data_IF_482675553010
#
_entry.id   IF_482675553010
#
_cell.length_a   1.000
_cell.length_b   1.000
_cell.length_c   1.000
_cell.angle_alpha   90.00
_cell.angle_beta   90.00
_cell.angle_gamma   90.00
#
_symmetry.space_group_name_H-M   'P 1'
#
loop_
_entity.id
_entity.type
_entity.pdbx_description
1 polymer ?
#
# COMPACT_ATOMS: atom_id res chain seq x y z
N UNK A 1 8.30 23.38 -19.71
CA UNK A 1 7.70 24.46 -19.55
C UNK A 1 8.07 25.31 -17.64
N UNK A 2 8.78 26.23 -17.88
CA UNK A 2 9.71 26.67 -16.83
C UNK A 2 9.12 27.56 -15.71
N UNK A 3 8.33 26.75 -14.69
CA UNK A 3 7.75 27.44 -13.64
C UNK A 3 8.57 27.73 -12.74
N UNK A 4 8.92 29.18 -12.38
CA UNK A 4 10.03 29.79 -11.59
C UNK A 4 9.95 29.78 -9.85
N UNK A 5 11.66 30.07 -9.75
CA UNK A 5 11.64 29.45 -8.35
C UNK A 5 11.40 30.85 -7.70
N UNK A 6 11.01 30.54 -6.13
CA UNK A 6 10.33 31.43 -4.92
C UNK A 6 9.13 31.67 -4.90
N UNK A 7 8.65 30.80 -4.31
CA UNK A 7 7.49 31.30 -3.23
C UNK A 7 6.82 29.68 -2.77
N UNK A 8 7.28 28.95 -2.23
CA UNK A 8 6.37 28.01 -1.43
C UNK A 8 7.11 27.52 0.05
N UNK A 9 7.76 28.80 0.63
CA UNK A 9 7.79 28.05 1.88
C UNK A 9 6.62 28.05 2.35
N UNK A 10 6.08 26.79 2.43
CA UNK A 10 5.33 25.61 3.12
C UNK A 10 5.57 24.63 2.89
N UNK A 11 6.54 24.20 3.92
CA UNK A 11 6.91 22.73 4.28
C UNK A 11 5.32 22.49 4.87
N UNK A 12 5.48 21.54 3.89
CA UNK A 12 4.30 20.20 4.13
C UNK A 12 5.12 19.38 5.36
N UNK A 13 5.51 19.97 6.33
CA UNK A 13 5.49 19.29 7.38
C UNK A 13 4.32 18.13 7.59
N UNK A 14 4.80 16.78 7.71
CA UNK A 14 4.45 15.69 7.62
C UNK A 14 4.21 15.36 9.07
N UNK A 15 5.20 15.86 9.86
CA UNK A 15 5.12 16.07 11.53
C UNK A 15 4.46 16.60 11.79
N UNK A 16 2.57 17.68 11.28
CA UNK A 16 2.10 18.32 11.64
C UNK A 16 0.67 17.71 12.07
N UNK A 17 1.23 16.56 12.07
CA UNK A 17 0.03 15.51 13.29
C UNK A 17 0.92 15.74 15.13
N UNK A 18 1.48 16.79 16.12
CA UNK A 18 2.07 17.13 16.99
C UNK A 18 1.31 16.26 18.07
N UNK A 19 0.49 14.85 17.92
CA UNK A 19 0.15 13.74 18.55
C UNK A 19 1.23 12.77 18.01
N UNK A 20 2.49 12.61 19.38
CA UNK A 20 3.36 11.63 19.38
C UNK A 20 2.17 10.37 19.34
N UNK A 21 2.55 9.41 18.87
CA UNK A 21 2.11 8.11 18.92
C UNK A 21 1.04 7.83 20.01
N UNK A 22 1.25 8.12 21.52
CA UNK A 22 0.41 8.04 22.67
C UNK A 22 -0.68 9.06 22.56
N UNK A 23 -0.69 10.17 21.60
CA UNK A 23 -1.53 11.00 21.55
C UNK A 23 -2.97 10.43 20.18
N UNK A 24 -2.11 10.27 19.36
CA UNK A 24 -2.84 9.41 18.03
C UNK A 24 -3.93 8.49 19.01
N UNK A 25 -3.19 7.38 19.72
CA UNK A 25 -3.92 5.94 20.44
C UNK A 25 -4.37 6.84 21.56
N UNK A 26 -5.06 7.98 22.02
CA UNK A 26 -5.40 8.64 23.06
C UNK A 26 -7.02 9.00 22.21
N UNK A 27 -6.46 9.62 21.33
CA UNK A 27 -8.16 10.24 20.38
C UNK A 27 -8.33 9.49 19.85
N UNK A 28 -7.99 8.20 18.92
CA UNK A 28 -9.08 7.09 18.29
C UNK A 28 -9.73 5.83 19.03
N UNK A 29 -9.17 6.16 20.70
CA UNK A 29 -10.34 5.03 21.36
C UNK A 29 -9.78 3.65 21.86
N UNK A 30 -9.55 3.44 23.25
CA UNK A 30 -9.55 2.58 23.44
C UNK A 30 -7.85 1.64 23.74
N UNK A 31 -7.21 1.24 25.06
CA UNK A 31 -6.18 0.24 25.12
C UNK A 31 -5.91 -0.85 24.51
N UNK A 32 -4.73 -0.95 24.02
CA UNK A 32 -4.29 -2.48 24.09
C UNK A 32 -2.17 -2.29 24.87
N UNK A 33 -2.55 -3.11 26.19
CA UNK A 33 -1.13 -2.83 26.90
C UNK A 33 -0.76 -4.30 26.58
N UNK A 34 0.63 -5.08 26.37
CA UNK A 34 1.29 -6.42 26.63
C UNK A 34 2.36 -6.89 25.96
N UNK A 35 3.50 -6.29 25.85
CA UNK A 35 4.88 -6.74 26.30
C UNK A 35 5.02 -8.47 25.54
N UNK A 36 6.56 -7.89 25.56
CA UNK A 36 7.71 -8.00 26.15
C UNK A 36 8.85 -8.58 24.65
N UNK A 37 10.07 -7.41 25.03
CA UNK A 37 11.15 -7.93 25.21
C UNK A 37 11.82 -6.71 25.56
N UNK A 38 12.32 -7.26 27.18
CA UNK A 38 12.94 -6.58 27.98
C UNK A 38 12.67 -5.34 29.14
N UNK A 39 13.01 -5.12 30.21
CA UNK A 39 12.48 -3.81 31.00
C UNK A 39 13.38 -3.10 31.48
N UNK A 40 12.73 -2.59 32.42
CA UNK A 40 13.21 -1.16 33.17
C UNK A 40 14.37 -0.85 33.78
N UNK A 41 15.60 0.14 33.38
CA UNK A 41 16.08 0.95 34.48
C UNK A 41 17.11 1.93 33.43
N UNK A 42 17.46 3.26 34.36
CA UNK A 42 18.64 3.85 33.69
C UNK A 42 18.55 5.04 32.91
N UNK A 43 17.53 6.30 33.31
CA UNK A 43 17.59 7.35 32.67
C UNK A 43 18.98 8.17 31.97
N UNK A 44 19.02 9.15 31.41
CA UNK A 44 19.67 9.81 30.57
C UNK A 44 20.23 9.99 29.56
N UNK A 45 20.78 10.94 28.88
CA UNK A 45 21.67 11.69 28.06
C UNK A 45 21.54 11.37 26.70
N UNK A 46 21.62 11.95 25.89
CA UNK A 46 22.74 12.82 24.95
C UNK A 46 22.74 11.94 23.63
N UNK A 47 21.99 12.85 22.56
CA UNK A 47 22.73 12.10 21.10
C UNK A 47 24.15 12.45 21.31
N UNK A 48 24.86 11.54 20.65
CA UNK A 48 24.93 11.39 19.09
C UNK A 48 24.65 9.31 18.74
N UNK A 49 24.07 9.09 17.97
CA UNK A 49 24.40 8.04 16.82
C UNK A 49 23.77 8.33 16.06
N UNK A 50 25.12 8.14 14.66
CA UNK A 50 25.35 7.88 13.55
C UNK A 50 25.47 6.28 13.65
N UNK A 51 24.14 5.75 13.27
CA UNK A 51 23.84 4.58 12.80
C UNK A 51 22.76 3.97 12.00
N UNK A 52 23.15 4.33 10.68
CA UNK A 52 22.31 3.78 9.42
C UNK A 52 23.06 2.67 9.54
N UNK A 53 22.46 1.27 9.81
CA UNK A 53 22.64 0.20 9.28
C UNK A 53 21.15 -0.40 8.46
N UNK A 54 20.77 -0.88 7.23
CA UNK A 54 21.84 -1.25 6.23
C UNK A 54 20.85 -1.12 4.96
N UNK A 55 21.71 -0.66 3.81
CA UNK A 55 20.73 -0.65 2.63
C UNK A 55 21.33 -2.17 2.15
N UNK A 56 20.72 -2.47 0.98
CA UNK A 56 20.28 -3.95 0.52
C UNK A 56 20.36 -4.84 1.23
N UNK A 57 19.18 -5.78 0.89
CA UNK A 57 18.85 -7.18 0.79
C UNK A 57 18.88 -7.53 1.97
N UNK A 58 18.55 -7.80 3.30
CA UNK A 58 18.52 -8.64 4.14
C UNK A 58 17.81 -8.44 5.04
N UNK A 59 16.48 -9.35 5.55
CA UNK A 59 15.66 -9.14 6.12
C UNK A 59 14.63 -7.63 6.30
N UNK A 60 13.35 -7.90 5.31
CA UNK A 60 12.21 -7.03 5.68
C UNK A 60 11.62 -7.44 7.48
N UNK A 61 12.13 -6.53 7.73
CA UNK A 61 11.65 -6.42 9.29
C UNK A 61 9.86 -6.72 8.90
N UNK A 62 9.14 -8.20 8.89
CA UNK A 62 8.12 -8.53 8.80
C UNK A 62 7.30 -7.52 9.83
N UNK A 63 6.45 -6.74 9.26
CA UNK A 63 6.05 -5.96 10.22
C UNK A 63 4.68 -7.12 10.71
N UNK A 64 4.17 -7.64 12.00
CA UNK A 64 3.49 -8.03 12.57
C UNK A 64 1.80 -8.15 11.66
N UNK A 65 1.92 -9.17 10.87
CA UNK A 65 0.73 -9.17 10.32
C UNK A 65 -0.76 -8.63 10.90
N UNK A 66 -1.50 -7.97 10.37
CA UNK A 66 -2.79 -7.88 10.75
C UNK A 66 -3.72 -9.26 10.60
N UNK A 67 -4.30 -9.79 11.69
CA UNK A 67 -4.95 -10.45 11.32
C UNK A 67 -6.34 -10.14 10.70
N UNK A 68 -6.36 -11.09 9.87
CA UNK A 68 -7.25 -10.98 8.63
C UNK A 68 -8.96 -11.69 9.34
N UNK A 69 -8.65 -12.82 10.36
CA UNK A 69 -10.22 -12.62 11.31
C UNK A 69 -10.51 -12.00 12.27
N UNK A 70 -10.06 -10.55 12.64
CA UNK A 70 -10.44 -9.54 13.14
C UNK A 70 -11.39 -8.94 12.69
N UNK A 71 -12.33 -7.93 12.65
CA UNK A 71 -13.03 -7.32 11.88
C UNK A 71 -12.27 -5.53 11.62
N UNK A 72 -11.82 -4.96 12.55
CA UNK A 72 -11.74 -4.16 13.17
C UNK A 72 -9.95 -4.04 11.55
N UNK A 73 -10.04 -5.66 11.38
CA UNK A 73 -8.17 -5.23 10.31
C UNK A 73 -9.20 -5.08 8.95
N UNK A 74 -10.42 -4.97 8.93
CA UNK A 74 -11.05 -4.39 7.80
C UNK A 74 -12.01 -3.12 7.80
N UNK A 75 -12.57 -3.06 8.76
CA UNK A 75 -13.32 -1.92 8.96
C UNK A 75 -13.35 -1.21 10.33
N UNK A 76 -13.65 0.29 10.30
CA UNK A 76 -13.41 0.94 11.51
C UNK A 76 -14.83 1.75 11.54
N UNK A 77 -16.16 1.31 12.44
CA UNK A 77 -17.13 2.79 12.40
C UNK A 77 -16.50 3.88 13.36
N UNK A 78 -16.62 5.01 13.13
CA UNK A 78 -16.41 6.07 14.46
C UNK A 78 -17.48 7.26 14.80
N UNK A 79 -17.66 7.26 15.69
CA UNK A 79 -18.34 8.05 16.65
C UNK A 79 -18.97 9.08 16.33
N UNK A 80 -18.36 9.57 14.76
CA UNK A 80 -18.59 10.57 14.20
C UNK A 80 -20.10 10.07 12.99
N UNK A 81 -20.22 9.08 12.87
CA UNK A 81 -20.80 8.33 11.97
C UNK A 81 -20.48 8.60 11.12
N UNK A 82 -18.81 8.75 10.66
CA UNK A 82 -18.25 8.13 9.12
C UNK A 82 -17.37 6.64 9.50
N UNK A 83 -16.63 6.45 8.89
CA UNK A 83 -16.02 4.69 8.46
C UNK A 83 -15.16 4.58 7.85
N UNK A 84 -14.27 4.21 8.32
CA UNK A 84 -12.73 3.90 7.00
C UNK A 84 -12.77 2.28 6.73
N UNK A 85 -12.58 1.88 5.42
CA UNK A 85 -12.19 0.76 4.85
C UNK A 85 -10.83 0.42 4.52
N UNK A 86 -10.28 -0.65 5.53
CA UNK A 86 -8.74 -0.90 5.14
C UNK A 86 -8.64 -1.99 4.48
N UNK A 87 -8.04 -1.61 3.22
CA UNK A 87 -7.76 -3.05 2.12
C UNK A 87 -6.08 -2.66 1.91
N UNK A 88 -5.61 -3.76 1.77
CA UNK A 88 -3.92 -4.07 1.19
C UNK A 88 -3.73 -4.22 -0.64
N UNK A 89 -4.98 -3.65 -1.04
CA UNK A 89 -4.76 -3.42 -2.74
C UNK A 89 -4.21 -1.87 -2.38
N UNK A 90 -3.73 -1.29 -3.94
CA UNK A 90 -2.97 -0.21 -3.90
C UNK A 90 -3.72 0.50 -5.13
N UNK A 91 -4.02 1.78 -5.23
CA UNK A 91 -4.40 2.30 -6.20
C UNK A 91 -3.51 3.17 -7.01
N UNK A 92 -3.54 2.85 -8.81
CA UNK A 92 -2.53 2.67 -9.55
C UNK A 92 -3.28 3.77 -10.46
N UNK A 93 -4.28 4.60 -10.60
CA UNK A 93 -5.07 5.55 -11.39
C UNK A 93 -6.34 4.18 -11.69
N UNK A 94 -6.45 3.31 -11.23
CA UNK A 94 -7.55 2.47 -11.97
C UNK A 94 -9.02 2.85 -10.98
N UNK A 95 -9.11 3.66 -10.11
CA UNK A 95 -10.37 3.43 -9.20
C UNK A 95 -10.76 3.03 -8.99
N UNK A 96 -9.84 1.95 -8.22
CA UNK A 96 -10.32 0.61 -7.48
C UNK A 96 -10.80 1.26 -5.64
N UNK A 97 -10.61 2.09 -5.02
CA UNK A 97 -11.04 2.57 -3.81
C UNK A 97 -12.58 2.93 -4.10
N UNK A 98 -12.49 4.15 -4.82
CA UNK A 98 -14.02 4.40 -5.29
C UNK A 98 -14.80 2.98 -5.20
N UNK A 99 -14.81 1.68 -5.95
CA UNK A 99 -15.40 0.78 -6.47
C UNK A 99 -15.19 -0.26 -4.94
N UNK A 100 -14.18 -0.09 -4.18
CA UNK A 100 -14.23 -1.05 -2.86
C UNK A 100 -15.27 -0.27 -2.19
N UNK A 101 -14.72 0.60 -2.09
CA UNK A 101 -15.71 1.59 -0.83
C UNK A 101 -17.60 1.33 -1.40
N UNK A 102 -17.49 1.90 -2.53
CA UNK A 102 -18.58 1.62 -3.22
C UNK A 102 -19.68 0.10 -2.66
N UNK A 103 -18.79 -1.29 -2.65
CA UNK A 103 -19.12 -2.30 -1.90
C UNK A 103 -19.16 -2.53 -0.41
N UNK A 104 -18.12 -1.72 0.36
CA UNK A 104 -18.60 -1.69 1.48
C UNK A 104 -19.68 -0.88 2.21
N UNK A 105 -19.72 0.05 0.98
CA UNK A 105 -21.00 1.19 1.85
C UNK A 105 -22.17 0.39 1.56
N UNK A 106 -22.67 -0.22 0.40
CA UNK A 106 -23.73 -0.83 -0.26
C UNK A 106 -23.89 -1.98 1.03
N UNK A 107 -23.25 -2.64 1.50
CA UNK A 107 -23.04 -3.92 2.44
C UNK A 107 -23.38 -3.27 3.69
N UNK A 108 -22.68 -2.32 4.05
CA UNK A 108 -23.06 -1.49 5.33
C UNK A 108 -24.32 -0.80 5.43
N UNK A 109 -24.93 -0.29 3.91
CA UNK A 109 -26.30 0.27 4.07
C UNK A 109 -25.58 1.91 4.56
N UNK A 110 -24.48 2.46 4.11
CA UNK A 110 -23.40 3.37 4.55
C UNK A 110 -23.51 4.32 3.84
N UNK A 111 -23.30 5.89 4.40
CA UNK A 111 -23.23 6.88 3.07
C UNK A 111 -21.52 6.78 2.46
N UNK A 112 -21.86 6.79 1.57
CA UNK A 112 -20.47 6.49 0.38
C UNK A 112 -19.65 7.37 0.59
N UNK A 113 -20.24 8.84 1.26
CA UNK A 113 -19.16 9.95 1.26
C UNK A 113 -18.61 9.56 2.45
N UNK A 114 -19.53 9.48 3.45
CA UNK A 114 -18.94 9.31 4.68
C UNK A 114 -17.44 7.86 5.09
N UNK A 115 -17.38 6.94 3.88
CA UNK A 115 -16.48 6.42 3.80
C UNK A 115 -15.39 6.14 3.72
N UNK A 116 -14.09 6.38 4.02
CA UNK A 116 -12.78 6.86 3.78
C UNK A 116 -12.36 4.97 3.69
N UNK A 117 -11.17 5.74 2.47
CA UNK A 117 -10.50 4.18 2.02
C UNK A 117 -9.15 4.17 2.64
N UNK A 118 -8.34 3.56 3.56
CA UNK A 118 -7.10 3.63 3.63
C UNK A 118 -6.27 1.97 2.60
N UNK A 119 -5.41 2.15 2.57
CA UNK A 119 -4.39 1.46 1.07
C UNK A 119 -3.09 1.29 1.41
N UNK A 120 -2.38 -0.15 1.19
CA UNK A 120 -1.50 -0.63 0.90
C UNK A 120 -0.63 -0.16 2.12
N UNK A 121 -1.12 0.16 3.27
CA UNK A 121 -0.52 0.11 4.75
C UNK A 121 0.01 -1.22 5.05
N UNK A 122 1.42 -1.68 5.25
CA UNK A 122 1.57 -3.09 5.41
C UNK A 122 1.39 -3.37 7.09
N UNK A 123 1.26 -2.41 8.01
CA UNK A 123 0.90 -2.38 9.22
C UNK A 123 -0.50 -2.41 9.95
N UNK A 124 -1.62 -1.68 9.04
CA UNK A 124 -2.81 -1.61 8.84
C UNK A 124 -3.89 -2.01 8.14
N UNK A 125 -3.58 -2.89 7.23
CA UNK A 125 -4.71 -3.53 6.44
C UNK A 125 -4.32 -4.84 6.43
N UNK A 126 -5.18 -5.21 6.21
CA UNK A 126 -4.63 -7.04 5.60
C UNK A 126 -3.69 -7.48 4.27
N UNK A 127 -3.45 -8.41 3.96
CA UNK A 127 -2.53 -8.95 2.69
C UNK A 127 -3.22 -9.13 1.80
N UNK A 128 -3.73 -8.71 1.11
CA UNK A 128 -4.89 -9.51 0.10
C UNK A 128 -4.09 -9.46 -1.04
N UNK A 129 -2.61 -9.75 -1.15
CA UNK A 129 -1.74 -9.87 -2.52
C UNK A 129 -1.96 -8.38 -3.59
N UNK A 130 -0.94 -8.47 -4.08
CA UNK A 130 -0.73 -7.46 -5.04
C UNK A 130 -1.86 -6.95 -6.14
N UNK A 131 -1.82 -5.56 -6.12
CA UNK A 131 -2.62 -5.16 -7.56
C UNK A 131 -1.71 -5.10 -8.78
N UNK A 132 -2.16 -6.64 -10.08
CA UNK A 132 -2.14 -6.18 -10.85
C UNK A 132 -3.31 -6.95 -11.82
N UNK A 133 -3.78 -7.26 -13.18
CA UNK A 133 -4.25 -7.69 -13.88
C UNK A 133 -5.34 -7.91 -13.93
N UNK A 134 -6.20 -6.51 -13.32
CA UNK A 134 -7.66 -6.44 -13.23
C UNK A 134 -7.92 -7.04 -12.12
N UNK A 135 -7.16 -8.17 -11.06
CA UNK A 135 -7.89 -8.33 -9.86
C UNK A 135 -8.00 -7.92 -8.62
N UNK A 136 -7.73 -6.63 -8.38
CA UNK A 136 -8.14 -5.80 -7.62
C UNK A 136 -9.65 -5.99 -6.97
N UNK A 137 -11.02 -5.57 -7.56
CA UNK A 137 -11.97 -5.76 -7.17
C UNK A 137 -12.41 -7.06 -7.43
N UNK A 138 -11.75 -8.06 -8.49
CA UNK A 138 -12.50 -9.11 -8.31
C UNK A 138 -12.64 -9.78 -7.36
N UNK A 139 -11.15 -9.63 -6.61
CA UNK A 139 -10.77 -10.82 -5.01
C UNK A 139 -10.83 -9.83 -4.13
N UNK A 140 -10.62 -8.94 -3.52
CA UNK A 140 -10.85 -7.99 -2.73
C UNK A 140 -12.07 -7.72 -2.32
N UNK A 141 -13.12 -7.63 -3.38
CA UNK A 141 -14.61 -7.43 -3.42
C UNK A 141 -15.43 -8.38 -2.88
N UNK A 142 -15.32 -9.37 -2.94
CA UNK A 142 -15.99 -10.09 -2.35
C UNK A 142 -15.48 -10.48 -1.00
N UNK A 143 -14.01 -10.14 -0.32
CA UNK A 143 -13.56 -10.33 0.99
C UNK A 143 -14.42 -9.27 1.94
N UNK A 144 -14.34 -8.36 1.36
CA UNK A 144 -14.66 -6.51 1.87
C UNK A 144 -15.83 -7.27 1.93
N UNK A 145 -16.91 -6.99 0.88
CA UNK A 145 -18.27 -7.95 0.79
C UNK A 145 -18.52 -8.57 2.17
N UNK A 146 -18.29 -9.32 2.54
CA UNK A 146 -18.43 -10.23 3.63
C UNK A 146 -17.89 -9.31 4.46
N UNK A 147 -17.01 -9.26 5.11
CA UNK A 147 -16.66 -8.29 6.21
C UNK A 147 -17.48 -7.33 6.41
N UNK A 148 -17.85 -6.39 5.30
CA UNK A 148 -18.89 -5.37 5.54
C UNK A 148 -20.63 -5.70 6.03
N UNK A 149 -20.20 -7.31 5.46
CA UNK A 149 -22.12 -8.12 6.15
C UNK A 149 -22.05 -8.30 7.24
N UNK A 150 -20.64 -8.55 7.97
CA UNK A 150 -20.63 -9.65 8.96
C UNK A 150 -20.61 -8.27 10.28
N UNK A 151 -19.68 -6.84 9.76
CA UNK A 151 -19.23 -5.30 10.31
C UNK A 151 -21.18 -5.08 10.78
N UNK A 152 -22.41 -5.36 9.72
CA UNK A 152 -23.52 -4.86 9.53
C UNK A 152 -24.61 -5.66 10.46
N UNK A 153 -24.59 -6.76 10.60
CA UNK A 153 -24.76 -8.14 11.25
C UNK A 153 -24.44 -7.94 12.94
N UNK A 154 -23.37 -7.02 13.55
CA UNK A 154 -22.91 -7.04 14.54
C UNK A 154 -23.57 -5.72 14.85
N UNK A 155 -23.80 -4.52 13.88
CA UNK A 155 -24.00 -3.16 14.56
C UNK A 155 -25.51 -3.17 14.35
N UNK A 156 -26.21 -4.29 13.52
CA UNK A 156 -27.78 -4.69 13.42
C UNK A 156 -28.20 -5.21 15.27
N UNK A 157 -27.18 -6.29 15.46
CA UNK A 157 -27.25 -6.84 17.10
C UNK A 157 -27.01 -5.90 17.60
N UNK A 158 -25.81 -4.58 17.99
CA UNK A 158 -26.09 -3.71 19.15
C UNK A 158 -27.19 -2.93 19.30
N UNK A 159 -27.87 -2.34 17.73
CA UNK A 159 -28.72 -1.43 17.82
C UNK A 159 -30.23 -2.48 18.71
N UNK A 160 -30.48 -3.72 18.11
CA UNK A 160 -31.58 -4.37 18.35
C UNK A 160 -31.30 -4.32 20.07
N UNK A 161 -30.47 -4.48 20.77
CA UNK A 161 -29.91 -4.15 21.82
C UNK A 161 -30.60 -2.86 22.77
N UNK A 162 -30.03 -1.75 21.80
CA UNK A 162 -30.09 -0.72 22.43
C UNK A 162 -31.74 -0.13 22.38
N UNK A 163 -32.39 -0.42 20.89
CA UNK A 163 -33.83 -0.38 20.97
C UNK A 163 -34.61 -1.06 21.86
N UNK A 164 -34.52 -1.94 21.88
CA UNK A 164 -34.78 -3.31 22.96
C UNK A 164 -36.29 -3.72 21.93
N UNK A 165 -35.59 -4.08 20.74
CA UNK A 165 -36.51 -4.90 19.54
C UNK A 165 -35.73 -5.75 18.83
N UNK A 166 -36.22 -6.79 18.56
CA UNK A 166 -35.80 -7.76 17.44
C UNK A 166 -35.14 -7.00 16.10
N UNK A 167 -34.05 -8.16 15.43
CA UNK A 167 -33.15 -7.17 14.45
C UNK A 167 -34.33 -7.05 13.45
N UNK A 168 -35.10 -8.05 13.12
CA UNK A 168 -36.28 -8.23 11.95
C UNK A 168 -37.37 -7.14 11.97
N UNK A 169 -37.27 -6.22 13.00
CA UNK A 169 -38.16 -4.99 13.21
C UNK A 169 -37.21 -3.50 13.00
N UNK A 170 -36.00 -4.12 12.71
CA UNK A 170 -34.85 -3.01 12.45
C UNK A 170 -34.90 -2.92 10.73
N UNK A 171 -34.84 -1.69 10.07
CA UNK A 171 -34.43 -1.10 9.35
C UNK A 171 -33.12 -0.22 8.71
N UNK A 172 -32.10 -0.45 8.19
CA UNK A 172 -31.05 0.42 8.15
C UNK A 172 -30.84 1.45 7.43
N UNK A 173 -30.69 2.60 7.37
CA UNK A 173 -30.78 3.55 5.71
C UNK A 173 -29.51 4.50 6.50
N UNK A 174 -27.96 5.09 5.31
CA UNK A 174 -27.41 6.25 5.80
C UNK A 174 -26.76 5.71 7.10
N UNK A 175 -26.22 4.54 7.29
CA UNK A 175 -25.84 4.12 9.03
C UNK A 175 -26.33 4.55 9.95
N UNK A 176 -28.05 4.89 9.66
CA UNK A 176 -29.01 5.39 10.73
C UNK A 176 -29.93 3.68 10.69
N UNK A 177 -29.66 2.95 11.85
CA UNK A 177 -31.06 1.98 12.26
C UNK A 177 -32.10 2.57 12.85
N UNK A 178 -33.18 2.22 12.62
CA UNK A 178 -34.57 2.90 12.59
C UNK A 178 -35.37 1.72 12.73
N UNK A 179 -36.55 1.81 13.99
CA UNK A 179 -37.45 0.75 13.95
C UNK A 179 -38.53 0.75 12.87
N UNK A 180 -38.70 -0.60 12.07
CA UNK A 180 -39.51 -0.05 10.63
C UNK A 180 -40.99 0.63 11.26
N UNK A 181 -41.57 0.13 12.04
CA UNK A 181 -43.07 0.57 12.92
C UNK A 181 -42.64 1.76 13.55
N UNK A 182 -41.92 2.86 13.80
CA UNK A 182 -41.37 3.65 14.28
C UNK A 182 -40.01 4.42 13.88
N UNK A 183 -40.16 4.82 12.65
CA UNK A 183 -38.98 5.66 11.69
C UNK A 183 -37.99 6.60 13.11
N UNK A 184 -38.76 7.50 13.77
CA UNK A 184 -37.97 8.18 15.03
C UNK A 184 -37.34 7.92 15.95
N UNK A 185 -37.44 6.66 16.13
CA UNK A 185 -36.80 5.82 17.19
C UNK A 185 -35.14 4.90 16.58
N UNK A 186 -34.77 5.48 16.57
CA UNK A 186 -33.58 5.18 15.72
C UNK A 186 -31.99 6.01 16.75
N UNK A 187 -31.36 4.66 16.24
CA UNK A 187 -29.93 5.52 16.76
C UNK A 187 -28.50 4.81 15.35
N UNK A 188 -27.71 6.08 14.91
CA UNK A 188 -26.51 5.97 13.87
C UNK A 188 -25.17 5.03 14.49
N UNK A 189 -24.46 4.46 13.54
CA UNK A 189 -23.79 3.67 13.72
C UNK A 189 -22.85 3.95 14.51
N UNK A 190 -22.65 4.97 14.77
CA UNK A 190 -21.37 6.13 15.29
C UNK A 190 -21.83 5.86 17.03
N UNK A 191 -22.88 6.24 17.08
CA UNK A 191 -23.29 6.17 18.54
C UNK A 191 -23.97 4.75 19.27
N UNK A 192 -23.65 3.59 18.97
CA UNK A 192 -23.84 2.41 18.91
C UNK A 192 -22.00 1.71 19.51
N UNK A 193 -21.06 2.44 18.50
CA UNK A 193 -19.75 2.11 19.00
C UNK A 193 -19.01 3.21 19.44
N UNK A 194 -19.86 4.36 20.01
CA UNK A 194 -19.15 5.62 21.26
C UNK A 194 -18.73 4.45 22.26
N UNK A 195 -17.27 5.13 22.41
CA UNK A 195 -16.35 4.69 23.71
C UNK A 195 -16.53 3.17 23.40
N UNK A 196 -16.81 2.15 22.76
CA UNK A 196 -16.30 0.71 22.31
C UNK A 196 -15.37 0.72 20.89
N UNK A 197 -14.54 -0.39 21.49
CA UNK A 197 -13.79 -1.29 20.05
C UNK A 197 -14.53 -2.46 19.22
N UNK A 198 -15.00 -2.35 18.50
CA UNK A 198 -15.01 -3.20 17.66
C UNK A 198 -14.15 -4.67 17.24
N UNK A 199 -13.50 -5.41 18.36
CA UNK A 199 -12.67 -6.41 18.20
C UNK A 199 -13.35 -7.10 18.18
N UNK A 200 -13.86 -7.66 17.02
CA UNK A 200 -14.68 -8.74 16.54
C UNK A 200 -14.15 -9.86 15.68
N UNK A 201 -14.12 -10.74 16.54
CA UNK A 201 -13.63 -12.09 15.49
C UNK A 201 -14.27 -12.44 14.35
N UNK A 202 -14.19 -12.38 13.02
CA UNK A 202 -15.03 -12.90 12.17
C UNK A 202 -14.46 -14.06 11.16
N UNK A 203 -14.69 -14.78 11.28
CA UNK A 203 -14.04 -16.56 10.14
C UNK A 203 -13.44 -15.98 9.49
N UNK A 204 -11.75 -16.22 8.92
CA UNK A 204 -11.62 -16.01 7.94
C UNK A 204 -10.22 -16.93 7.70
N UNK A 205 -10.16 -17.56 6.53
CA UNK A 205 -9.05 -18.66 6.40
C UNK A 205 -8.38 -18.43 4.58
N UNK A 206 -7.44 -18.86 4.60
CA UNK A 206 -6.56 -18.96 3.19
C UNK A 206 -5.64 -17.32 3.19
N UNK A 207 -5.40 -17.42 2.40
CA UNK A 207 -4.31 -15.97 2.09
C UNK A 207 -4.75 -15.35 1.08
N UNK A 208 -3.98 -13.98 0.80
CA UNK A 208 -4.22 -13.18 -0.72
C UNK A 208 -5.80 -13.13 -1.06
N UNK A 209 -5.09 -14.23 -2.39
CA UNK A 209 -6.29 -14.21 -3.57
C UNK A 209 -7.21 -15.42 -2.95
N UNK A 210 -6.56 -16.21 -2.22
CA UNK A 210 -7.84 -17.40 -1.91
C UNK A 210 -8.50 -16.86 -0.99
N UNK A 211 -8.15 -15.89 0.03
CA UNK A 211 -8.82 -15.05 1.48
C UNK A 211 -9.99 -15.39 1.27
N UNK A 212 -10.89 -16.02 2.19
CA UNK A 212 -12.07 -16.55 2.35
C UNK A 212 -12.30 -15.84 3.44
N UNK A 213 -13.62 -14.57 3.71
CA UNK A 213 -13.72 -13.81 5.13
C UNK A 213 -15.06 -14.04 5.48
N UNK A 214 -15.56 -14.07 6.26
CA UNK A 214 -16.61 -14.11 6.87
C UNK A 214 -17.97 -15.36 6.34
N UNK A 215 -17.63 -16.25 6.01
CA UNK A 215 -18.04 -16.82 5.28
C UNK A 215 -19.52 -17.52 5.53
N UNK A 216 -20.23 -16.98 6.64
CA UNK A 216 -21.51 -17.46 7.76
C UNK A 216 -22.39 -15.94 7.36
N UNK A 217 -21.58 -14.98 6.69
CA UNK A 217 -21.95 -13.48 6.90
C UNK A 217 -23.48 -13.74 5.64
N UNK A 218 -24.46 -12.87 5.96
CA UNK A 218 -25.34 -13.05 5.51
C UNK A 218 -25.62 -11.47 4.38
N UNK A 219 -25.35 -11.82 3.10
CA UNK A 219 -24.85 -10.65 1.96
C UNK A 219 -26.39 -10.16 1.77
N UNK A 220 -25.96 -8.59 1.33
CA UNK A 220 -27.50 -8.20 0.62
C UNK A 220 -27.94 -9.17 -0.80
N UNK A 221 -29.06 -9.24 -1.18
CA UNK A 221 -29.27 -9.46 -2.32
C UNK A 221 -28.88 -8.48 -3.80
N UNK A 222 -28.27 -8.40 -4.32
CA UNK A 222 -27.90 -7.68 -5.81
C UNK A 222 -28.84 -6.86 -6.34
N UNK A 223 -29.74 -7.52 -6.35
CA UNK A 223 -31.22 -7.19 -6.26
C UNK A 223 -31.40 -5.79 -6.04
N UNK A 224 -31.44 -5.94 -4.91
CA UNK A 224 -31.62 -4.64 -3.81
C UNK A 224 -30.77 -3.39 -3.90
N UNK A 225 -29.26 -3.58 -4.30
CA UNK A 225 -28.06 -2.63 -4.36
C UNK A 225 -28.82 -1.19 -5.07
N UNK A 226 -27.95 -0.58 -4.38
CA UNK A 226 -28.74 1.26 -4.62
C UNK A 226 -27.62 2.06 -4.84
N UNK A 227 -26.41 1.69 -4.28
CA UNK A 227 -24.82 1.86 -4.30
C UNK A 227 -24.16 1.68 -5.20
N UNK A 228 -23.56 0.28 -5.48
CA UNK A 228 -23.49 -0.28 -6.44
C UNK A 228 -23.84 -0.18 -7.70
N UNK A 229 -23.10 -0.18 -8.67
CA UNK A 229 -23.04 -0.10 -10.47
C UNK A 229 -23.85 1.74 -10.97
N UNK A 230 -24.05 2.16 -9.59
CA UNK A 230 -23.67 3.90 -10.12
C UNK A 230 -22.54 4.19 -9.93
N UNK A 231 -22.88 5.55 -11.44
CA UNK A 231 -21.70 6.56 -11.18
C UNK A 231 -21.36 7.47 -9.84
N UNK A 232 -20.36 7.40 -9.90
CA UNK A 232 -20.11 7.98 -8.33
C UNK A 232 -18.48 9.39 -8.73
N UNK A 233 -18.53 10.02 -8.58
CA UNK A 233 -17.40 10.62 -9.01
C UNK A 233 -15.95 10.31 -7.79
N UNK A 234 -15.02 10.54 -8.07
CA UNK A 234 -13.77 10.16 -7.88
C UNK A 234 -13.40 10.86 -6.72
N UNK A 235 -13.61 10.55 -5.64
CA UNK A 235 -12.86 11.45 -4.56
C UNK A 235 -11.38 11.93 -4.53
N UNK A 236 -10.66 11.06 -5.07
CA UNK A 236 -8.85 11.69 -5.40
C UNK A 236 -8.73 12.22 -6.85
N UNK A 237 -9.73 12.55 -7.89
CA UNK A 237 -9.51 13.08 -8.86
C UNK A 237 -8.97 14.44 -8.13
N UNK A 238 -9.53 15.48 -8.07
CA UNK A 238 -9.48 16.83 -7.85
C UNK A 238 -7.79 17.13 -7.06
N UNK A 239 -7.78 16.15 -6.00
CA UNK A 239 -6.20 16.74 -5.72
C UNK A 239 -5.35 16.18 -6.71
N UNK A 240 -5.36 15.16 -7.59
CA UNK A 240 -4.19 14.66 -8.92
C UNK A 240 -4.77 15.93 -9.73
N UNK A 241 -5.62 16.47 -9.79
CA UNK A 241 -5.91 17.53 -11.26
C UNK A 241 -5.23 19.16 -10.97
N UNK A 242 -5.53 18.97 -9.22
CA UNK A 242 -4.88 20.70 -9.08
C UNK A 242 -3.37 20.21 -8.36
N UNK A 243 -2.99 18.95 -8.41
CA UNK A 243 -1.49 18.84 -7.65
C UNK A 243 -1.03 18.84 -6.14
N UNK A 244 -1.88 18.58 -5.61
CA UNK A 244 -2.29 18.14 -4.19
C UNK A 244 -1.38 16.98 -3.89
N UNK A 245 -2.17 16.39 -4.54
CA UNK A 245 -1.97 14.90 -4.52
C UNK A 245 -0.33 14.61 -4.65
N UNK A 246 0.21 14.06 -3.78
CA UNK A 246 1.60 13.99 -3.68
C UNK A 246 1.71 12.35 -4.16
N UNK A 247 2.47 12.18 -5.36
CA UNK A 247 3.25 10.93 -6.10
C UNK A 247 4.25 10.60 -5.35
N UNK A 248 4.45 9.47 -5.82
CA UNK A 248 5.64 8.09 -4.95
C UNK A 248 6.97 9.04 -5.79
N UNK A 249 6.65 9.49 -6.45
CA UNK A 249 8.09 10.41 -7.66
C UNK A 249 8.89 11.65 -6.91
N UNK A 250 7.28 12.53 -5.84
CA UNK A 250 7.35 13.56 -5.34
C UNK A 250 7.71 13.36 -4.07
N UNK A 251 7.69 12.15 -3.61
CA UNK A 251 7.91 12.15 -1.65
C UNK A 251 9.54 12.48 -1.32
N UNK A 252 9.85 13.42 -0.56
CA UNK A 252 10.74 13.84 0.19
C UNK A 252 11.21 13.59 1.16
N UNK A 253 12.28 13.00 2.05
CA UNK A 253 12.20 12.17 3.19
C UNK A 253 13.79 13.33 3.89
N UNK A 254 13.89 13.73 5.03
CA UNK A 254 15.47 14.24 5.44
C UNK A 254 16.79 13.54 4.71
N UNK A 255 17.27 13.98 4.22
CA UNK A 255 18.52 13.20 4.04
C UNK A 255 18.36 12.88 2.90
N UNK A 256 17.78 12.93 1.89
CA UNK A 256 17.16 11.92 0.87
C UNK A 256 18.32 11.63 0.10
N UNK A 257 18.55 10.58 -0.36
CA UNK A 257 19.88 10.41 -1.32
C UNK A 257 18.87 9.42 -2.20
N UNK A 258 19.02 10.22 -3.66
CA UNK A 258 18.48 9.50 -5.12
C UNK A 258 19.69 8.51 -5.89
N UNK A 259 18.72 7.37 -5.93
CA UNK A 259 19.76 5.79 -6.73
C UNK A 259 18.67 6.02 -7.83
N UNK A 260 20.25 5.67 -9.28
CA UNK A 260 19.39 5.19 -9.95
C UNK A 260 20.61 4.08 -10.67
N UNK A 261 19.58 2.60 -11.41
CA UNK A 261 19.96 1.68 -12.16
C UNK A 261 20.82 1.59 -13.25
N UNK A 262 21.99 1.35 -13.45
CA UNK A 262 22.53 1.45 -14.44
C UNK A 262 22.35 0.04 -15.35
N UNK A 263 21.22 0.19 -16.71
CA UNK A 263 20.50 -0.59 -17.00
C UNK A 263 22.38 -1.73 -18.01
N UNK A 264 21.94 -2.92 -17.87
CA UNK A 264 22.53 -4.05 -18.80
C UNK A 264 22.57 -3.00 -20.26
N UNK A 265 23.27 -3.29 -20.93
CA UNK A 265 23.40 -3.53 -22.12
C UNK A 265 22.16 -3.91 -23.21
N UNK A 266 21.58 -5.80 -23.06
CA UNK A 266 20.53 -6.25 -23.29
C UNK A 266 20.50 -7.06 -22.15
N UNK A 267 19.40 -8.04 -22.66
CA UNK A 267 18.58 -9.17 -21.83
C UNK A 267 20.14 -10.28 -21.54
N UNK A 268 20.28 -10.48 -20.46
CA UNK A 268 21.37 -11.55 -19.84
C UNK A 268 22.52 -10.97 -20.20
N UNK A 269 22.51 -9.73 -20.25
CA UNK A 269 24.55 -9.40 -20.67
C UNK A 269 24.95 -9.21 -19.21
N UNK A 270 26.23 -9.42 -19.24
CA UNK A 270 26.93 -9.38 -17.56
C UNK A 270 28.11 -8.23 -17.66
N UNK A 271 27.92 -7.53 -16.45
CA UNK A 271 29.06 -6.51 -16.20
C UNK A 271 30.09 -6.77 -15.67
N UNK A 272 31.21 -6.54 -17.19
CA UNK A 272 32.75 -7.20 -17.17
C UNK A 272 33.40 -6.31 -16.20
N UNK A 273 33.24 -5.14 -16.34
CA UNK A 273 34.16 -4.05 -15.80
C UNK A 273 33.36 -2.24 -15.58
N UNK A 274 33.67 -1.99 -14.61
CA UNK A 274 33.62 -0.32 -14.08
C UNK A 274 34.41 0.49 -14.01
N UNK A 275 35.03 1.65 -14.99
CA UNK A 275 35.23 2.69 -14.83
C UNK A 275 34.58 3.48 -13.94
N UNK A 276 35.16 4.09 -12.41
CA UNK A 276 34.47 5.35 -12.15
C UNK A 276 34.95 6.38 -12.04
N UNK A 277 35.83 6.75 -12.94
CA UNK A 277 36.89 7.96 -13.26
C UNK A 277 35.82 9.12 -13.89
N UNK A 278 36.46 9.82 -12.95
CA UNK A 278 35.64 11.32 -13.43
C UNK A 278 34.21 11.27 -12.40
N UNK A 279 33.65 10.51 -11.77
CA UNK A 279 32.47 10.58 -11.40
C UNK A 279 32.13 11.02 -10.16
N UNK A 280 33.28 11.32 -9.35
CA UNK A 280 33.27 11.95 -8.39
C UNK A 280 33.95 14.29 -8.28
N UNK A 281 33.78 14.17 -9.39
CA UNK A 281 33.54 15.78 -10.40
C UNK A 281 32.20 16.11 -10.58
N UNK A 282 31.19 14.94 -10.15
CA UNK A 282 29.78 15.44 -10.00
C UNK A 282 29.29 15.77 -8.95
N UNK A 283 28.82 17.42 -8.92
CA UNK A 283 28.43 18.22 -7.43
C UNK A 283 27.16 16.76 -7.07
N UNK A 284 27.37 16.36 -5.70
CA UNK A 284 26.53 15.97 -5.46
C UNK A 284 26.39 14.12 -5.53
N UNK A 285 27.54 14.14 -6.34
CA UNK A 285 27.75 12.25 -6.60
C UNK A 285 28.41 11.46 -4.93
N UNK A 286 27.57 10.71 -4.67
CA UNK A 286 27.67 10.17 -3.55
C UNK A 286 28.43 8.52 -3.50
N UNK A 287 27.93 7.46 -4.26
CA UNK A 287 28.86 5.98 -4.88
C UNK A 287 28.20 5.68 -5.59
N UNK A 288 29.10 4.60 -6.77
CA UNK A 288 28.91 3.48 -7.46
C UNK A 288 28.49 2.84 -6.24
N UNK A 289 27.27 1.61 -6.54
CA UNK A 289 26.56 0.56 -6.28
C UNK A 289 26.86 -0.76 -7.02
N UNK A 290 27.64 -1.68 -6.73
CA UNK A 290 27.47 -3.11 -7.66
C UNK A 290 27.99 -4.07 -6.92
N UNK A 291 26.67 -4.87 -7.12
CA UNK A 291 26.75 -6.59 -6.58
C UNK A 291 26.29 -7.44 -7.34
N UNK A 292 27.35 -8.30 -8.10
CA UNK A 292 27.00 -9.10 -9.26
C UNK A 292 27.51 -8.85 -10.38
N UNK A 293 25.97 -8.51 -11.00
CA UNK A 293 25.47 -7.86 -12.27
C UNK A 293 24.78 -6.99 -12.13
N UNK A 294 24.80 -6.50 -10.82
CA UNK A 294 23.87 -5.15 -10.60
C UNK A 294 25.15 -3.79 -10.03
N UNK A 295 24.60 -3.15 -11.50
CA UNK A 295 24.91 -1.65 -11.01
C UNK A 295 23.99 -0.38 -10.89
N UNK A 296 24.55 0.26 -10.09
CA UNK A 296 23.45 1.71 -9.49
C UNK A 296 24.68 2.78 -9.25
N UNK A 297 23.67 4.22 -9.09
CA UNK A 297 24.70 5.02 -9.07
C UNK A 297 23.74 5.44 -7.76
N UNK A 298 24.49 6.28 -6.45
CA UNK A 298 23.31 7.17 -5.52
C UNK A 298 24.12 8.63 -5.77
N UNK A 299 23.03 9.52 -4.78
CA UNK A 299 24.03 10.91 -5.12
C UNK A 299 22.83 11.93 -4.72
N UNK A 300 23.41 12.72 -4.28
CA UNK A 300 22.48 13.74 -3.36
C UNK A 300 20.79 14.33 -3.99
N UNK A 301 21.08 14.21 -5.62
CA UNK A 301 20.28 15.04 -6.13
C UNK A 301 20.17 14.29 -7.24
N UNK A 302 18.41 14.12 -7.88
CA UNK A 302 18.41 13.22 -8.60
C UNK A 302 19.13 13.23 -10.18
N UNK A 303 19.49 15.18 -10.56
CA UNK A 303 20.00 15.25 -11.76
C UNK A 303 21.43 14.75 -11.38
N UNK A 304 22.14 14.25 -10.51
CA UNK A 304 23.35 14.30 -10.24
C UNK A 304 23.20 12.76 -10.58
N UNK A 305 22.71 11.57 -10.17
CA UNK A 305 22.18 10.84 -10.25
C UNK A 305 22.40 9.77 -11.82
N UNK A 306 21.29 10.95 -12.36
CA UNK A 306 20.88 10.56 -14.05
C UNK A 306 22.36 10.98 -14.71
N UNK A 307 23.22 12.43 -14.84
CA UNK A 307 24.70 12.40 -14.86
C UNK A 307 25.37 11.33 -14.87
N UNK A 308 25.74 10.25 -13.29
CA UNK A 308 26.25 9.48 -13.06
C UNK A 308 25.90 8.32 -14.14
N UNK A 309 24.90 7.73 -13.94
CA UNK A 309 23.98 6.40 -14.40
C UNK A 309 24.60 7.14 -16.08
N UNK A 310 24.26 7.95 -16.32
CA UNK A 310 24.99 8.18 -17.97
C UNK A 310 25.95 7.92 -18.42
N UNK A 311 26.70 8.76 -17.36
CA UNK A 311 28.59 8.56 -17.53
C UNK A 311 28.83 6.77 -17.70
N UNK A 312 28.10 6.09 -16.74
CA UNK A 312 28.50 4.88 -16.90
C UNK A 312 27.80 4.11 -17.90
N UNK A 313 27.21 4.77 -19.21
CA UNK A 313 26.13 4.18 -20.31
C UNK A 313 24.75 3.97 -19.82
N UNK A 314 24.15 3.88 -19.07
CA UNK A 314 22.75 4.49 -18.80
C UNK A 314 21.87 5.19 -19.50
N UNK A 315 21.95 5.67 -21.05
CA UNK A 315 21.46 5.90 -21.81
C UNK A 315 19.85 5.57 -22.64
N UNK A 316 19.60 6.23 -23.52
CA UNK A 316 18.61 5.77 -24.24
C UNK A 316 19.16 5.12 -26.05
N UNK A 317 19.90 5.70 -26.56
CA UNK A 317 20.43 5.13 -27.57
C UNK A 317 22.01 5.20 -27.13
N UNK A 318 22.62 3.60 -27.36
CA UNK A 318 24.34 3.34 -27.27
C UNK A 318 24.48 2.81 -28.35
N UNK A 319 25.58 3.16 -28.55
CA UNK A 319 26.17 2.54 -29.76
C UNK A 319 26.55 0.95 -29.37
N UNK A 320 26.71 0.37 -28.47
CA UNK A 320 27.58 -0.90 -28.06
C UNK A 320 27.50 -1.29 -26.57
N UNK A 321 27.95 -2.52 -26.37
CA UNK A 321 27.69 -3.14 -24.68
C UNK A 321 29.22 -2.01 -24.15
N UNK A 322 30.17 -1.13 -24.91
CA UNK A 322 31.31 -0.87 -24.20
C UNK A 322 30.58 0.97 -24.47
N UNK A 323 29.57 0.99 -24.99
CA UNK A 323 29.54 2.50 -24.68
C UNK A 323 29.10 3.15 -23.45
N UNK A 324 29.85 3.88 -22.61
CA UNK A 324 30.13 4.27 -21.45
C UNK A 324 30.82 3.84 -20.23
N UNK A 325 31.42 3.91 -19.14
CA UNK A 325 32.45 3.69 -18.44
C UNK A 325 31.72 1.85 -18.22
N UNK A 326 31.07 1.34 -17.74
CA UNK A 326 30.04 -0.20 -17.72
C UNK A 326 30.62 -1.11 -18.72
N UNK A 327 31.42 -1.71 -18.55
CA UNK A 327 31.81 -2.34 -20.14
C UNK A 327 30.41 -3.65 -19.56
N UNK A 328 29.77 -4.21 -20.62
CA UNK A 328 28.98 -4.90 -20.35
C UNK A 328 29.44 -6.21 -21.69
N UNK A 329 28.83 -7.39 -21.24
CA UNK A 329 29.00 -8.37 -22.28
C UNK A 329 28.00 -8.28 -23.37
N UNK A 330 28.65 -8.71 -24.61
CA UNK A 330 27.50 -8.79 -25.80
C UNK A 330 26.08 -9.01 -25.44
N UNK A 331 24.91 -8.78 -26.18
CA UNK A 331 23.43 -9.15 -26.26
C UNK A 331 23.30 -9.66 -27.58
N UNK A 332 23.45 -11.12 -27.32
CA UNK A 332 22.99 -12.19 -28.53
C UNK A 332 21.35 -11.63 -29.28
N UNK A 333 21.16 -10.72 -28.77
CA UNK A 333 19.51 -9.99 -29.29
C UNK A 333 18.78 -10.95 -28.92
N UNK A 334 17.44 -11.06 -29.72
CA UNK A 334 16.12 -12.18 -29.70
C UNK A 334 16.39 -12.44 -31.69
N UNK A 335 16.03 -13.63 -31.57
CA UNK A 335 16.15 -14.33 -32.84
C UNK A 335 15.31 -13.54 -33.95
N UNK A 336 16.15 -13.63 -34.74
CA UNK A 336 15.82 -12.82 -36.48
C UNK A 336 14.37 -13.03 -36.88
N UNK A 337 13.63 -13.93 -36.76
CA UNK A 337 12.09 -14.28 -37.53
C UNK A 337 11.06 -14.13 -35.92
N UNK A 338 10.48 -13.27 -36.39
CA UNK A 338 8.78 -13.03 -35.05
C UNK A 338 8.21 -13.93 -35.40
N UNK A 339 8.12 -14.56 -36.25
CA UNK A 339 7.12 -16.27 -36.70
C UNK A 339 7.26 -17.18 -35.73
N UNK A 340 8.81 -17.38 -34.90
CA UNK A 340 9.25 -18.71 -34.48
C UNK A 340 9.24 -17.92 -33.02
N UNK A 341 9.13 -16.81 -32.56
CA UNK A 341 9.05 -16.60 -31.43
C UNK A 341 8.63 -16.97 -30.05
N UNK A 342 7.71 -18.02 -30.71
CA UNK A 342 6.83 -19.02 -29.87
C UNK A 342 7.39 -20.39 -29.79
N UNK A 343 8.05 -20.69 -31.10
CA UNK A 343 8.92 -22.19 -31.09
C UNK A 343 10.65 -21.75 -29.93
N UNK A 344 10.95 -20.81 -30.17
CA UNK A 344 12.24 -20.35 -29.40
C UNK A 344 11.73 -20.52 -28.10
N UNK A 345 11.36 -19.92 -27.63
CA UNK A 345 10.68 -20.32 -26.53
C UNK A 345 10.10 -21.19 -25.69
N UNK A 346 10.13 -21.95 -26.60
CA UNK A 346 9.57 -23.29 -25.98
C UNK A 346 10.49 -24.34 -25.94
N UNK A 347 11.73 -24.38 -27.50
CA UNK A 347 12.73 -25.06 -27.46
C UNK A 347 14.31 -24.04 -26.64
N UNK A 348 13.72 -23.11 -26.36
CA UNK A 348 14.80 -22.56 -25.55
C UNK A 348 15.05 -23.33 -23.78
N UNK A 349 16.25 -24.16 -23.38
CA UNK A 349 16.22 -24.83 -22.64
C UNK A 349 15.83 -23.83 -21.11
N UNK A 350 14.38 -24.45 -20.61
CA UNK A 350 14.94 -23.94 -19.34
C UNK A 350 15.57 -24.34 -18.13
N UNK A 351 16.27 -23.37 -17.93
CA UNK A 351 16.76 -23.28 -17.01
C UNK A 351 16.00 -23.45 -15.20
N UNK A 352 15.82 -24.68 -14.10
CA UNK A 352 15.45 -24.93 -13.31
C UNK A 352 16.63 -24.09 -12.56
N UNK A 353 16.12 -22.22 -12.27
CA UNK A 353 17.13 -21.96 -10.84
C UNK A 353 16.07 -21.69 -9.75
N UNK A 354 17.02 -22.78 -8.99
CA UNK A 354 16.89 -22.56 -7.40
C UNK A 354 16.63 -21.21 -6.84
N UNK A 355 16.12 -20.20 -6.95
CA UNK A 355 16.46 -19.26 -6.58
C UNK A 355 16.93 -18.56 -5.09
N UNK A 356 16.55 -19.41 -4.35
CA UNK A 356 17.11 -19.62 -2.88
C UNK A 356 16.47 -20.85 -2.30
N UNK A 357 17.84 -22.13 -1.72
CA UNK A 357 17.48 -23.33 -1.11
C UNK A 357 18.07 -23.27 0.36
N UNK A 358 18.75 -21.51 0.81
CA UNK A 358 19.35 -21.34 2.13
C UNK A 358 19.05 -19.82 1.63
N UNK A 359 18.65 -18.91 2.96
CA UNK A 359 18.85 -17.29 2.54
C UNK A 359 20.02 -17.05 2.81
N UNK A 360 21.20 -16.76 2.10
CA UNK A 360 21.94 -16.07 1.66
C UNK A 360 22.65 -15.64 0.68
N UNK A 361 22.01 -14.00 0.59
CA UNK A 361 22.16 -13.67 -0.96
C UNK A 361 23.19 -13.42 -1.55
N UNK A 362 24.25 -13.53 -0.82
CA UNK A 362 25.64 -12.94 -1.01
C UNK A 362 26.65 -13.39 -1.07
N UNK A 363 26.76 -14.84 -1.80
CA UNK A 363 27.51 -16.13 -2.39
C UNK A 363 28.31 -15.33 -3.53
#
# INVERSE_FOLDING_TARGET
MNARPESVSATSDLSDFGASRREFLKTSGGLVLGFSLLGPMVALAQQPATHLPASATGGAKTFAGVDPAKLDAWLAIHPDNTATLFTGKVEQGNGSPNALAQIAAEELDFPFDKLFVVMGTTTSTVDQGPTYGSMAVRYAGPQIRHAAAAGRQVLLSMASKRLKVPVEQLTVRDGVVSMVNAPKRSVTYGELVDGKRLDMTIGATGKTFDMKVAPDAKLKDPSKYTIVGTSVPRKDIPGKVTGEFTYVHDVKVPNMLHGRVVRPYGIESGLLSVDEGGLKAIPGFVAVVRQRNFLGVVAETEWAAIKAAEKLGSKLVRKGPTDGQARWSDWQGLPATPHDLWETLRQASGKVITVANRGHVDA
#
